data_IF_019244998214
#
_entry.id   IF_019244998214
#
_cell.length_a   1.000
_cell.length_b   1.000
_cell.length_c   1.000
_cell.angle_alpha   90.00
_cell.angle_beta   90.00
_cell.angle_gamma   90.00
#
_symmetry.space_group_name_H-M   'P 1'
#
loop_
_entity.id
_entity.type
_entity.pdbx_description
1 polymer ?
#
# COMPACT_ATOMS: atom_id res chain seq x y z
N UNK A 1 -33.33 -5.22 11.16
CA UNK A 1 -33.22 -4.63 9.86
C UNK A 1 -32.56 -2.93 9.80
N UNK A 2 -32.56 -2.47 10.96
CA UNK A 2 -32.34 -1.02 11.32
C UNK A 2 -30.88 -0.89 10.79
N UNK A 3 -29.86 -1.69 11.33
CA UNK A 3 -28.37 -1.03 11.97
C UNK A 3 -27.91 -1.65 10.11
N UNK A 4 -28.87 -2.44 9.48
CA UNK A 4 -28.41 -3.06 8.06
C UNK A 4 -28.28 -1.33 6.88
N UNK A 5 -28.97 -1.06 7.42
CA UNK A 5 -29.52 0.40 6.69
C UNK A 5 -28.15 1.48 6.48
N UNK A 6 -27.63 1.36 7.99
CA UNK A 6 -26.32 2.40 8.00
C UNK A 6 -25.14 1.66 7.68
N UNK A 7 -25.13 0.40 8.04
CA UNK A 7 -24.00 -0.51 7.56
C UNK A 7 -23.39 -0.86 6.49
N UNK A 8 -24.25 -1.09 5.65
CA UNK A 8 -24.37 -1.13 3.90
C UNK A 8 -23.61 -0.22 3.51
N UNK A 9 -24.23 1.23 3.51
CA UNK A 9 -23.63 2.39 3.01
C UNK A 9 -22.10 2.62 3.51
N UNK A 10 -22.01 2.43 4.73
CA UNK A 10 -20.63 2.80 5.71
C UNK A 10 -19.65 1.93 4.95
N UNK A 11 -19.89 0.11 4.69
CA UNK A 11 -19.30 -0.94 4.14
C UNK A 11 -19.07 -0.42 2.59
N UNK A 12 -20.08 0.63 2.12
CA UNK A 12 -19.67 0.72 0.29
C UNK A 12 -18.71 2.00 0.58
N UNK A 13 -19.10 2.90 1.31
CA UNK A 13 -18.17 3.70 1.14
C UNK A 13 -16.26 3.49 1.92
N UNK A 14 -16.17 2.73 2.45
CA UNK A 14 -14.64 2.51 3.15
C UNK A 14 -14.59 1.45 2.06
N UNK A 15 -15.32 0.58 1.47
CA UNK A 15 -14.52 0.03 0.16
C UNK A 15 -14.12 0.92 -0.95
N UNK A 16 -14.84 1.74 -1.12
CA UNK A 16 -14.77 3.04 -2.54
C UNK A 16 -13.54 3.73 -2.10
N UNK A 17 -13.64 4.16 -0.69
CA UNK A 17 -11.97 4.59 -0.42
C UNK A 17 -10.89 3.89 -0.98
N UNK A 18 -10.89 2.93 -0.09
CA UNK A 18 -9.81 1.88 -0.05
C UNK A 18 -9.42 1.30 -1.68
N UNK A 19 -10.79 1.41 -2.31
CA UNK A 19 -10.32 1.51 -3.86
C UNK A 19 -9.96 2.59 -4.44
N UNK A 20 -10.34 3.65 -3.87
CA UNK A 20 -9.44 4.56 -4.85
C UNK A 20 -8.30 5.52 -4.12
N UNK A 21 -7.75 5.20 -3.03
CA UNK A 21 -7.01 5.33 -2.20
C UNK A 21 -5.54 4.21 -3.32
N UNK A 22 -6.08 3.22 -3.35
CA UNK A 22 -5.31 2.11 -3.95
C UNK A 22 -5.42 2.40 -5.79
N UNK A 23 -5.77 2.49 -6.49
CA UNK A 23 -6.12 3.33 -7.77
C UNK A 23 -5.23 4.53 -7.53
N UNK A 24 -5.04 5.60 -6.72
CA UNK A 24 -4.15 6.47 -6.60
C UNK A 24 -3.01 6.06 -6.35
N UNK A 25 -2.56 5.40 -5.49
CA UNK A 25 -1.14 4.74 -4.80
C UNK A 25 -0.72 4.33 -6.51
N UNK A 26 -1.18 3.56 -6.99
CA UNK A 26 -0.99 2.90 -7.96
C UNK A 26 -0.49 3.96 -9.56
N UNK A 27 -1.22 4.71 -9.41
CA UNK A 27 -1.05 6.05 -10.18
C UNK A 27 0.23 7.02 -9.89
N UNK A 28 0.67 7.09 -8.36
CA UNK A 28 1.68 8.02 -8.03
C UNK A 28 2.93 7.42 -8.29
N UNK A 29 2.98 6.34 -9.07
CA UNK A 29 4.25 5.37 -9.25
C UNK A 29 5.22 4.91 -7.94
N UNK A 30 4.41 5.04 -6.83
CA UNK A 30 5.18 4.22 -5.43
C UNK A 30 5.36 2.55 -5.47
N UNK A 31 5.07 2.06 -6.33
CA UNK A 31 5.24 1.03 -6.48
C UNK A 31 6.64 0.50 -7.67
N UNK A 32 7.26 1.92 -8.32
CA UNK A 32 7.75 1.69 -8.99
C UNK A 32 9.38 1.16 -8.66
N UNK A 33 9.95 1.70 -7.10
CA UNK A 33 10.85 1.81 -6.44
C UNK A 33 10.95 0.86 -5.37
N UNK A 34 9.95 0.22 -5.38
CA UNK A 34 10.11 -1.32 -4.27
C UNK A 34 10.72 -2.39 -4.57
N UNK A 35 10.91 -2.76 -6.03
CA UNK A 35 12.07 -3.14 -6.27
C UNK A 35 13.25 -2.79 -5.71
N UNK A 36 14.08 -1.81 -6.62
CA UNK A 36 15.09 -0.70 -5.74
C UNK A 36 15.30 -0.91 -4.47
N UNK A 37 14.57 -0.51 -3.78
CA UNK A 37 14.29 -0.99 -2.10
C UNK A 37 14.50 -2.37 -1.35
N UNK A 38 13.88 -2.79 -1.98
CA UNK A 38 13.83 -4.91 -1.59
C UNK A 38 16.04 -4.84 -2.10
N UNK A 39 16.40 -4.80 -3.20
CA UNK A 39 17.39 -4.59 -3.48
C UNK A 39 18.67 -4.23 -2.78
N UNK A 40 18.14 -2.88 -2.01
CA UNK A 40 19.07 -2.09 -1.01
C UNK A 40 19.05 -2.87 0.24
N UNK A 41 17.76 -3.32 0.84
CA UNK A 41 17.95 -4.19 2.15
C UNK A 41 18.94 -5.53 2.20
N UNK A 42 18.54 -6.08 0.85
CA UNK A 42 19.51 -7.79 0.60
C UNK A 42 20.93 -7.12 1.02
N UNK A 43 21.46 -6.08 -0.21
CA UNK A 43 23.28 -5.63 -0.37
C UNK A 43 23.57 -4.94 0.69
N UNK A 44 22.88 -3.99 1.64
CA UNK A 44 23.37 -3.76 2.72
C UNK A 44 23.79 -4.70 3.60
N UNK A 45 23.14 -5.44 3.91
CA UNK A 45 23.54 -7.38 4.76
C UNK A 45 25.08 -7.79 4.48
N UNK A 46 25.75 -7.30 2.37
CA UNK A 46 26.90 -8.02 2.20
C UNK A 46 27.81 -6.67 2.70
N UNK A 47 27.30 -5.56 2.83
CA UNK A 47 28.41 -4.45 2.57
C UNK A 47 29.04 -4.33 3.98
N UNK A 48 29.69 -4.69 4.75
CA UNK A 48 30.60 -4.44 6.10
C UNK A 48 31.95 -4.10 5.15
N UNK A 49 32.06 -2.37 5.81
CA UNK A 49 33.86 -2.29 5.46
C UNK A 49 34.35 -3.15 6.75
N UNK A 50 35.62 -4.04 5.62
CA UNK A 50 36.24 -4.63 6.17
C UNK A 50 37.35 -3.49 6.81
N UNK A 51 37.34 -3.30 7.99
CA UNK A 51 38.55 -1.81 8.36
C UNK A 51 40.29 -2.35 8.40
#
# INVERSE_FOLDING_TARGET
MNMLIFLIPIALFLGGLGLFAFLWSLKSGQYEDLDGAAWRVISESDDKPDA
#
